data_IF_482461311988
#
_entry.id   IF_482461311988
#
_cell.length_a   1.000
_cell.length_b   1.000
_cell.length_c   1.000
_cell.angle_alpha   90.00
_cell.angle_beta   90.00
_cell.angle_gamma   90.00
#
_symmetry.space_group_name_H-M   'P 1'
#
loop_
_entity.id
_entity.type
_entity.pdbx_description
1 polymer ?
#
# COMPACT_ATOMS: atom_id res chain seq x y z
N UNK A 1 14.54 -6.01 -10.98
CA UNK A 1 13.50 -6.67 -10.04
C UNK A 1 12.43 -6.00 -10.74
N UNK A 2 11.32 -7.10 -11.00
CA UNK A 2 9.81 -6.85 -11.52
C UNK A 2 9.20 -5.98 -10.76
N UNK A 3 7.71 -5.20 -11.42
CA UNK A 3 6.90 -4.69 -10.24
C UNK A 3 5.67 -5.61 -10.00
N UNK A 4 5.55 -7.10 -10.86
CA UNK A 4 5.09 -8.06 -9.74
C UNK A 4 5.99 -9.17 -9.07
N UNK A 5 7.36 -8.79 -9.13
CA UNK A 5 7.96 -9.28 -8.07
C UNK A 5 7.74 -8.49 -6.55
N UNK A 6 7.64 -7.15 -6.57
CA UNK A 6 7.25 -6.27 -5.27
C UNK A 6 5.70 -6.20 -4.93
N UNK A 7 4.59 -6.21 -5.65
CA UNK A 7 3.21 -6.66 -5.24
C UNK A 7 2.85 -8.08 -5.02
N UNK A 8 3.96 -9.20 -5.64
CA UNK A 8 3.62 -10.55 -5.10
C UNK A 8 4.04 -10.31 -3.81
N UNK A 9 5.16 -9.86 -3.64
CA UNK A 9 5.93 -10.15 -2.01
C UNK A 9 5.30 -9.00 -0.99
N UNK A 10 4.79 -8.28 -1.33
CA UNK A 10 3.35 -7.45 -0.77
C UNK A 10 1.80 -8.26 0.14
N UNK A 11 1.04 -8.72 -1.36
CA UNK A 11 0.52 -9.47 -1.04
C UNK A 11 1.02 -10.79 -0.28
N UNK A 12 1.40 -11.40 -0.44
CA UNK A 12 2.48 -12.69 0.51
C UNK A 12 2.26 -12.31 1.71
N UNK A 13 1.90 -11.44 2.53
CA UNK A 13 1.99 -11.11 4.15
C UNK A 13 1.10 -10.07 4.02
N UNK A 14 -0.23 -9.69 3.32
CA UNK A 14 -1.08 -8.98 3.72
C UNK A 14 -2.42 -10.19 3.87
N UNK A 15 -3.00 -10.16 4.48
CA UNK A 15 -4.38 -10.82 4.75
C UNK A 15 -4.84 -11.48 4.00
N UNK A 16 -5.02 -12.54 3.57
CA UNK A 16 -5.63 -13.29 2.93
C UNK A 16 -5.31 -13.29 1.21
N UNK A 17 -3.83 -12.24 1.14
CA UNK A 17 -3.47 -12.07 0.06
C UNK A 17 -4.33 -11.12 -0.90
N UNK A 18 -5.21 -10.13 -0.66
CA UNK A 18 -5.91 -9.51 -0.75
C UNK A 18 -5.40 -8.27 -1.81
N UNK A 19 -4.48 -8.01 -1.57
CA UNK A 19 -3.54 -7.05 -2.50
C UNK A 19 -3.54 -7.87 -3.97
N UNK A 20 -3.65 -9.34 -4.48
CA UNK A 20 -4.05 -9.56 -5.54
C UNK A 20 -5.48 -9.73 -5.92
N UNK A 21 -6.40 -9.22 -5.23
CA UNK A 21 -8.00 -8.99 -5.90
C UNK A 21 -8.02 -7.00 -6.23
N UNK A 22 -6.74 -6.68 -6.35
CA UNK A 22 -6.73 -5.13 -6.90
C UNK A 22 -5.69 -4.87 -8.18
N UNK A 23 -5.43 -6.50 -8.83
CA UNK A 23 -3.92 -6.79 -9.10
C UNK A 23 -4.10 -7.79 -10.54
N UNK A 24 -3.79 -7.16 -11.59
CA UNK A 24 -3.41 -7.70 -12.92
C UNK A 24 -2.28 -8.11 -13.38
N UNK A 25 -1.36 -9.57 -13.26
CA UNK A 25 -0.34 -10.17 -13.10
C UNK A 25 0.18 -10.38 -14.64
N UNK A 26 -0.67 -10.36 -15.36
CA UNK A 26 -0.62 -10.74 -16.92
C UNK A 26 -0.04 -9.26 -17.50
N UNK A 27 -0.78 -8.22 -17.06
CA UNK A 27 -0.58 -6.58 -17.63
C UNK A 27 0.05 -5.69 -16.44
N UNK A 28 0.55 -6.48 -15.51
CA UNK A 28 1.30 -5.34 -14.72
C UNK A 28 0.63 -4.43 -14.06
N UNK A 29 -0.51 -4.19 -13.95
CA UNK A 29 -1.23 -3.15 -13.73
C UNK A 29 -2.30 -3.20 -12.53
N UNK A 30 -3.19 -2.36 -11.48
CA UNK A 30 -4.02 -2.09 -10.89
C UNK A 30 -5.01 -2.50 -11.64
N UNK A 31 -5.99 -3.37 -11.44
CA UNK A 31 -7.95 -3.14 -11.70
C UNK A 31 -8.43 -2.58 -10.36
N UNK A 32 -9.45 -2.29 -11.45
CA UNK A 32 -10.54 -1.71 -10.08
C UNK A 32 -11.29 -2.90 -9.55
N UNK A 33 -11.89 -3.22 -8.55
CA UNK A 33 -12.51 -4.20 -7.98
C UNK A 33 -13.73 -3.99 -6.98
N UNK A 34 -14.49 -3.29 -7.29
CA UNK A 34 -15.71 -2.84 -6.69
C UNK A 34 -16.31 -3.54 -5.48
N UNK A 35 -16.05 -4.91 -6.02
CA UNK A 35 -16.41 -5.52 -4.47
C UNK A 35 -15.47 -6.70 -4.17
N UNK A 36 -14.58 -5.75 -3.92
CA UNK A 36 -13.60 -6.86 -2.89
C UNK A 36 -13.21 -6.14 -1.23
N UNK A 37 -13.35 -4.52 -1.38
CA UNK A 37 -14.06 -4.39 -0.05
C UNK A 37 -12.82 -3.44 0.76
N UNK A 38 -11.91 -4.26 0.37
CA UNK A 38 -10.32 -3.50 0.95
C UNK A 38 -9.32 -2.61 0.51
N UNK A 39 -9.80 -1.58 0.87
CA UNK A 39 -9.46 -0.25 0.35
C UNK A 39 -7.74 0.24 0.74
N UNK A 40 -7.74 -0.48 1.22
CA UNK A 40 -6.08 -0.60 1.78
C UNK A 40 -5.13 -1.49 1.07
N UNK A 41 -5.99 -2.97 0.78
CA UNK A 41 -4.98 -3.53 -0.16
C UNK A 41 -4.89 -2.81 -1.75
N UNK A 42 -5.97 -2.29 -2.03
CA UNK A 42 -6.57 -1.60 -3.35
C UNK A 42 -5.33 -0.38 -3.22
N UNK A 43 -5.08 0.30 -2.58
CA UNK A 43 -4.27 1.62 -1.86
C UNK A 43 -2.45 0.54 -1.82
N UNK A 44 -2.09 -0.32 -1.64
CA UNK A 44 -0.75 -0.87 -1.52
C UNK A 44 -0.45 -1.51 -2.72
N UNK A 45 -1.48 -2.03 -3.72
CA UNK A 45 -1.34 -2.12 -5.16
C UNK A 45 -0.87 -0.80 -5.96
N UNK A 46 -1.68 0.66 -5.73
CA UNK A 46 -1.61 1.38 -6.04
C UNK A 46 -0.42 2.00 -5.98
N UNK A 47 0.04 1.84 -5.01
CA UNK A 47 1.58 2.68 -4.51
C UNK A 47 2.43 1.79 -5.03
N UNK A 48 2.74 0.75 -5.29
CA UNK A 48 3.81 0.26 -5.77
C UNK A 48 3.52 0.43 -7.44
N UNK A 49 2.15 0.73 -7.71
CA UNK A 49 2.39 0.42 -9.17
C UNK A 49 2.98 2.03 -9.47
N UNK A 50 2.36 3.07 -9.02
CA UNK A 50 2.89 4.55 -9.13
C UNK A 50 4.24 4.93 -8.89
N UNK A 51 4.93 4.33 -7.96
CA UNK A 51 6.14 4.48 -7.31
C UNK A 51 7.06 3.49 -8.21
N UNK A 52 6.67 3.10 -9.17
CA UNK A 52 7.69 1.94 -9.82
C UNK A 52 8.49 2.39 -11.35
N UNK A 53 9.60 2.59 -11.28
CA UNK A 53 10.39 3.68 -12.51
C UNK A 53 11.35 2.29 -13.15
N UNK A 54 10.87 1.89 -14.59
CA UNK A 54 11.45 0.54 -15.11
C UNK A 54 13.06 1.08 -15.55
N UNK A 55 13.29 2.76 -14.88
CA UNK A 55 14.12 2.83 -15.49
C UNK A 55 15.59 2.93 -14.57
N UNK A 56 15.02 2.46 -12.94
CA UNK A 56 15.78 2.62 -12.07
C UNK A 56 16.41 0.99 -11.79
N UNK A 57 17.63 0.78 -11.25
CA UNK A 57 18.09 -0.40 -10.20
C UNK A 57 17.25 -0.58 -9.43
N UNK A 58 17.30 -2.65 -9.33
CA UNK A 58 16.60 -3.23 -8.84
C UNK A 58 16.81 -2.60 -7.03
N UNK A 59 17.75 -1.98 -6.57
CA UNK A 59 17.59 -1.52 -5.08
C UNK A 59 17.23 -0.13 -5.33
N UNK A 60 17.05 0.85 -6.52
CA UNK A 60 16.54 2.06 -6.13
C UNK A 60 15.07 1.47 -5.83
N UNK A 61 14.69 0.41 -6.98
CA UNK A 61 13.19 0.07 -7.35
C UNK A 61 12.48 -0.06 -5.26
N UNK A 62 13.58 -0.72 -4.89
CA UNK A 62 13.33 -1.39 -3.59
C UNK A 62 12.87 -0.74 -2.41
N UNK A 63 14.38 0.10 -2.23
CA UNK A 63 14.35 1.18 -1.53
C UNK A 63 13.16 2.17 -1.66
N UNK A 64 12.84 2.70 -2.77
CA UNK A 64 11.41 3.19 -3.33
C UNK A 64 10.14 3.05 -2.42
N UNK A 65 10.00 1.58 -2.90
CA UNK A 65 8.84 0.39 -2.59
C UNK A 65 9.37 0.35 -0.86
N UNK A 66 10.04 0.63 -0.17
CA UNK A 66 10.22 0.54 1.15
C UNK A 66 9.75 1.92 1.98
N UNK A 67 10.70 2.86 1.08
CA UNK A 67 9.88 4.26 1.43
C UNK A 67 8.89 4.36 1.41
N UNK A 68 8.11 4.10 0.18
CA UNK A 68 6.62 3.98 -0.12
C UNK A 68 5.78 4.25 1.09
N UNK A 69 5.91 2.56 1.47
CA UNK A 69 5.15 1.63 2.11
C UNK A 69 5.27 2.30 3.73
N UNK A 70 6.71 2.82 4.45
CA UNK A 70 7.16 3.33 5.58
C UNK A 70 6.22 4.42 5.50
N UNK A 71 6.18 5.38 4.28
CA UNK A 71 5.30 6.60 5.06
C UNK A 71 3.75 6.64 5.16
N UNK A 72 3.64 5.55 4.04
CA UNK A 72 1.70 5.43 4.50
C UNK A 72 1.29 4.88 5.35
N UNK A 73 2.46 4.20 6.30
CA UNK A 73 2.14 3.12 7.93
C UNK A 73 2.51 4.76 8.50
N UNK A 74 3.34 5.30 8.85
CA UNK A 74 3.50 6.24 9.37
C UNK A 74 2.04 7.58 9.38
N UNK A 75 1.85 7.85 8.45
CA UNK A 75 0.42 8.51 7.88
C UNK A 75 -0.95 7.71 8.53
N UNK A 76 -0.84 6.31 8.52
CA UNK A 76 -2.00 5.39 8.97
C UNK A 76 -1.83 6.03 10.70
N UNK A 77 -0.44 5.88 11.25
CA UNK A 77 -0.75 5.68 12.39
C UNK A 77 -0.93 7.11 13.27
N UNK A 78 -0.30 8.38 12.02
CA UNK A 78 -0.56 9.70 12.64
C UNK A 78 -2.55 9.88 13.17
N UNK A 79 -2.45 9.25 12.09
CA UNK A 79 -4.68 9.44 11.99
C UNK A 79 -5.37 8.61 12.83
N UNK A 80 -4.38 7.44 12.85
CA UNK A 80 -4.82 6.30 14.52
C UNK A 80 -4.72 7.35 15.43
N UNK A 81 -3.62 8.03 16.32
CA UNK A 81 -3.48 8.42 17.02
C UNK A 81 -4.28 9.28 17.28
N UNK A 82 -4.55 10.66 16.63
CA UNK A 82 -5.10 11.66 16.46
C UNK A 82 -6.37 11.06 16.74
N UNK A 83 -7.74 10.43 15.85
CA UNK A 83 -8.51 9.72 16.55
C UNK A 83 -8.59 9.13 17.61
N UNK A 84 -7.76 8.41 18.83
CA UNK A 84 -7.88 7.99 19.51
C UNK A 84 -7.69 9.15 20.79
N UNK A 85 -6.96 10.28 20.60
CA UNK A 85 -7.39 11.83 21.06
C UNK A 85 -8.24 12.59 21.49
N UNK A 86 -9.12 12.23 20.35
CA UNK A 86 -10.39 13.07 20.12
C UNK A 86 -11.34 13.52 21.24
N UNK A 87 -11.64 12.13 21.95
CA UNK A 87 -12.34 11.64 23.21
C UNK A 87 -11.68 12.53 24.34
N UNK A 88 -10.35 13.00 24.61
CA UNK A 88 -10.08 13.29 25.68
C UNK A 88 -9.78 14.76 25.40
N UNK A 89 -9.80 15.09 23.63
CA UNK A 89 -10.16 16.83 23.64
C UNK A 89 -11.27 17.73 23.70
N UNK A 90 -12.20 16.47 23.31
CA UNK A 90 -13.38 16.87 23.61
C UNK A 90 -14.33 17.20 25.27
N UNK A 91 -13.63 16.57 26.09
CA UNK A 91 -13.44 17.03 27.30
C UNK A 91 -12.81 18.12 27.69
N UNK A 92 -12.00 18.52 27.08
CA UNK A 92 -11.06 19.54 27.80
C UNK A 92 -12.06 21.19 27.17
N UNK A 93 -12.37 20.83 26.19
CA UNK A 93 -13.65 22.58 25.76
C UNK A 93 -14.37 22.52 26.33
#
# INVERSE_FOLDING_TARGET
MTLNQLVCRAASVYPDTYVLNYWTLDKEEPRANPNAGDTLAEFVALELYESFDPEAGDDEQLATAVKVMQSAADDLQAVAHALANLGRERVAA
#
